data_IF_469072998159
#
_entry.id   IF_469072998159
#
_cell.length_a   1.000
_cell.length_b   1.000
_cell.length_c   1.000
_cell.angle_alpha   90.00
_cell.angle_beta   90.00
_cell.angle_gamma   90.00
#
_symmetry.space_group_name_H-M   'P 1'
#
loop_
_entity.id
_entity.type
_entity.pdbx_description
1 polymer ?
#
# COMPACT_ATOMS: atom_id res chain seq x y z
N UNK A 1 -11.61 25.61 -6.76
CA UNK A 1 -11.09 24.79 -5.77
C UNK A 1 -11.45 23.26 -5.37
N UNK A 2 -10.28 22.87 -5.70
CA UNK A 2 -9.92 21.43 -6.08
C UNK A 2 -10.03 20.56 -4.79
N UNK A 3 -11.37 20.71 -3.97
CA UNK A 3 -11.38 19.71 -3.05
C UNK A 3 -10.67 18.26 -3.28
N UNK A 4 -9.09 17.97 -3.16
CA UNK A 4 -8.52 16.88 -3.12
C UNK A 4 -8.76 16.33 -1.53
N UNK A 5 -10.14 15.37 -1.69
CA UNK A 5 -9.94 14.86 -0.51
C UNK A 5 -9.15 13.49 -0.02
N UNK A 6 -8.57 14.12 1.09
CA UNK A 6 -7.57 13.43 1.82
C UNK A 6 -8.24 11.54 2.33
N UNK A 7 -7.59 10.70 1.70
CA UNK A 7 -7.42 9.53 2.30
C UNK A 7 -8.32 9.18 3.90
N UNK A 8 -9.30 9.19 4.04
CA UNK A 8 -9.79 8.41 5.58
C UNK A 8 -9.81 6.95 5.75
N UNK A 9 -8.92 6.67 6.71
CA UNK A 9 -8.67 5.76 7.25
C UNK A 9 -9.42 5.35 8.31
N UNK A 10 -10.35 4.28 8.13
CA UNK A 10 -11.16 3.30 9.09
C UNK A 10 -10.49 1.85 10.08
N UNK A 11 -11.74 1.97 11.11
CA UNK A 11 -11.12 0.46 11.01
C UNK A 11 -11.29 -0.92 10.40
N UNK A 12 -10.83 -1.64 10.28
CA UNK A 12 -10.52 -2.71 9.51
C UNK A 12 -11.81 -3.52 9.65
N UNK A 13 -12.58 -3.49 8.78
CA UNK A 13 -13.58 -4.29 8.44
C UNK A 13 -13.38 -5.80 7.94
N UNK A 14 -13.91 -7.00 8.25
CA UNK A 14 -12.78 -8.10 7.74
C UNK A 14 -13.62 -8.79 6.80
N UNK A 15 -15.37 -8.37 6.67
CA UNK A 15 -15.75 -8.37 5.55
C UNK A 15 -15.22 -7.49 4.50
N UNK A 16 -15.27 -6.24 4.33
CA UNK A 16 -14.81 -5.66 3.26
C UNK A 16 -13.31 -5.95 2.67
N UNK A 17 -12.27 -5.87 3.98
CA UNK A 17 -10.91 -6.85 3.67
C UNK A 17 -11.39 -8.10 2.69
N UNK A 18 -11.74 -9.06 3.41
CA UNK A 18 -12.06 -10.06 2.75
C UNK A 18 -12.49 -9.93 0.60
N UNK A 19 -13.49 -9.37 1.02
CA UNK A 19 -13.80 -8.43 -0.86
C UNK A 19 -13.13 -7.78 -1.37
N UNK A 20 -11.69 -7.30 -0.82
CA UNK A 20 -11.07 -6.39 -1.37
C UNK A 20 -9.89 -7.31 -1.86
N UNK A 21 -9.66 -8.42 -0.94
CA UNK A 21 -8.73 -9.53 -1.18
C UNK A 21 -8.74 -10.59 -2.53
N UNK A 22 -10.38 -10.90 -2.51
CA UNK A 22 -10.78 -11.63 -3.15
C UNK A 22 -9.92 -11.32 -4.47
N UNK A 23 -9.49 -12.33 -5.57
CA UNK A 23 -9.00 -11.67 -7.00
C UNK A 23 -9.83 -11.41 -7.62
N UNK A 24 -9.75 -9.68 -8.19
CA UNK A 24 -10.62 -9.33 -9.34
C UNK A 24 -9.35 -8.90 -10.13
N UNK A 25 -9.85 -9.19 -11.28
CA UNK A 25 -8.45 -8.77 -12.22
C UNK A 25 -8.07 -7.68 -12.28
N UNK A 26 -6.54 -7.59 -11.86
CA UNK A 26 -5.37 -7.03 -12.78
C UNK A 26 -5.36 -5.37 -10.99
N UNK A 27 -5.51 -5.85 -10.33
CA UNK A 27 -5.33 -4.42 -9.34
C UNK A 27 -3.76 -4.52 -9.36
N UNK A 28 -2.76 -2.98 -9.43
CA UNK A 28 -2.00 -3.03 -9.08
C UNK A 28 -1.74 -2.75 -7.73
N UNK A 29 -0.89 -3.16 -6.97
CA UNK A 29 -0.58 -2.72 -5.49
C UNK A 29 0.68 -2.30 -5.48
N UNK A 30 0.43 -1.08 -4.76
CA UNK A 30 1.76 -0.07 -4.23
C UNK A 30 2.03 0.30 -3.33
N UNK A 31 2.95 -0.02 -2.74
CA UNK A 31 3.16 -0.15 -1.57
C UNK A 31 4.40 0.99 -1.02
N UNK A 32 3.81 2.11 -0.09
CA UNK A 32 4.58 3.42 0.39
C UNK A 32 5.08 2.76 2.06
N UNK A 33 6.49 3.31 1.86
CA UNK A 33 6.97 3.69 3.64
C UNK A 33 7.16 4.68 4.39
N UNK A 34 7.02 5.05 5.26
CA UNK A 34 7.49 6.07 5.82
C UNK A 34 9.02 6.90 5.60
N UNK A 35 9.16 8.14 5.34
CA UNK A 35 10.91 8.08 5.24
C UNK A 35 11.45 8.12 6.83
N UNK A 36 12.55 8.26 6.95
CA UNK A 36 13.28 8.65 8.33
C UNK A 36 14.68 9.37 8.45
N UNK A 37 14.28 10.19 9.66
CA UNK A 37 15.15 11.58 9.80
C UNK A 37 16.20 11.57 9.50
N UNK A 38 17.64 11.69 9.71
CA UNK A 38 18.89 11.46 9.88
C UNK A 38 19.27 11.33 11.59
N UNK A 39 19.71 11.09 11.95
CA UNK A 39 20.09 10.21 13.34
C UNK A 39 21.99 10.10 13.19
N UNK A 40 22.19 10.46 14.45
CA UNK A 40 23.67 10.75 14.69
C UNK A 40 24.28 9.16 14.27
N UNK A 41 24.68 8.88 13.14
CA UNK A 41 25.58 7.40 12.64
C UNK A 41 24.65 6.95 11.72
N UNK A 42 23.69 7.90 10.83
CA UNK A 42 22.63 6.77 10.33
C UNK A 42 22.02 8.21 9.34
N UNK A 43 21.98 8.08 8.15
CA UNK A 43 21.82 8.91 6.99
C UNK A 43 20.45 9.38 6.93
N UNK A 44 19.81 10.34 6.71
CA UNK A 44 18.14 10.23 6.31
C UNK A 44 18.10 8.87 5.47
N UNK A 45 16.93 8.65 5.29
CA UNK A 45 16.34 7.50 4.14
C UNK A 45 14.79 8.72 3.63
N UNK A 46 14.66 9.30 2.43
CA UNK A 46 13.39 9.20 1.99
C UNK A 46 12.11 8.59 1.97
N UNK A 47 10.70 8.83 2.00
CA UNK A 47 9.90 8.10 1.99
C UNK A 47 10.12 7.24 0.11
N UNK A 48 10.15 6.11 0.32
CA UNK A 48 9.64 5.06 -0.30
C UNK A 48 8.24 4.80 -0.78
N UNK A 49 8.44 4.42 -2.05
CA UNK A 49 7.10 3.54 -2.49
C UNK A 49 7.43 2.89 -3.73
N UNK A 50 6.83 1.73 -4.50
CA UNK A 50 6.91 0.56 -5.02
C UNK A 50 5.93 -0.36 -5.12
N UNK A 51 6.21 -0.46 -6.99
CA UNK A 51 4.99 -1.79 -7.22
C UNK A 51 5.62 -2.56 -6.30
N UNK A 52 4.14 -3.59 -5.78
CA UNK A 52 4.51 -5.12 -5.23
C UNK A 52 4.32 -5.47 -6.05
N UNK A 53 5.33 -6.72 -6.32
CA UNK A 53 4.71 -7.97 -6.96
C UNK A 53 4.20 -9.07 -6.19
N UNK A 54 3.32 -9.86 -6.59
CA UNK A 54 2.48 -10.95 -5.79
C UNK A 54 1.83 -10.56 -4.51
N UNK A 55 0.82 -9.26 -4.03
CA UNK A 55 0.33 -8.77 -2.99
C UNK A 55 -0.72 -9.80 -3.20
N UNK A 56 -0.98 -10.33 -1.94
CA UNK A 56 -1.85 -11.78 -1.49
C UNK A 56 -2.56 -11.77 -0.20
N UNK A 57 -3.88 -11.82 0.00
CA UNK A 57 -4.15 -12.35 1.29
C UNK A 57 -2.95 -13.51 2.19
N UNK A 58 -3.38 -13.32 3.44
CA UNK A 58 -2.06 -14.88 3.82
C UNK A 58 -3.70 -15.11 5.14
N UNK A 59 -4.50 -14.59 5.81
CA UNK A 59 -5.05 -14.90 6.70
C UNK A 59 -6.06 -13.95 7.18
N UNK A 60 -7.24 -13.70 7.61
CA UNK A 60 -8.19 -13.20 7.54
C UNK A 60 -8.73 -13.33 9.22
N UNK A 61 -8.37 -14.01 10.00
CA UNK A 61 -8.51 -14.10 11.13
C UNK A 61 -6.58 -14.74 11.97
N UNK A 62 -6.03 -14.12 12.53
CA UNK A 62 -5.57 -12.53 12.33
C UNK A 62 -5.73 -12.15 11.03
N UNK A 63 -5.98 -11.18 10.69
CA UNK A 63 -5.84 -10.55 9.15
C UNK A 63 -4.40 -10.26 8.66
N UNK A 64 -4.01 -10.82 7.90
CA UNK A 64 -2.50 -10.35 7.34
C UNK A 64 -2.82 -10.61 6.04
N UNK A 65 -1.23 -9.94 5.21
CA UNK A 65 -1.42 -9.57 3.88
C UNK A 65 0.12 -10.02 3.46
N UNK A 66 0.36 -10.20 2.44
CA UNK A 66 1.79 -9.92 1.76
C UNK A 66 2.29 -9.93 0.17
N UNK A 67 3.32 -9.37 0.37
CA UNK A 67 3.93 -9.19 -0.72
C UNK A 67 5.01 -9.18 -0.43
N UNK A 68 6.10 -9.54 -1.70
CA UNK A 68 7.66 -9.55 -2.63
C UNK A 68 8.18 -8.26 -2.70
N UNK A 69 9.38 -8.33 -2.39
CA UNK A 69 9.82 -7.39 -3.09
C UNK A 69 11.34 -7.92 -3.32
N UNK A 70 12.19 -7.68 -4.24
CA UNK A 70 13.98 -7.73 -4.99
C UNK A 70 14.51 -6.71 -4.01
N UNK A 71 15.60 -8.04 -3.17
CA UNK A 71 16.40 -7.34 -2.48
C UNK A 71 17.49 -6.71 -2.92
N UNK A 72 17.75 -6.69 -4.06
CA UNK A 72 18.28 -5.43 -4.96
C UNK A 72 17.93 -4.25 -5.06
N UNK A 73 16.46 -4.13 -4.62
CA UNK A 73 15.46 -2.71 -4.99
C UNK A 73 16.32 -1.04 -4.25
N UNK A 74 16.15 -0.31 -5.27
CA UNK A 74 16.55 0.99 -4.50
C UNK A 74 15.35 1.11 -3.02
N UNK A 75 13.92 0.48 -2.86
CA UNK A 75 13.56 0.97 -1.92
C UNK A 75 12.99 -0.33 -0.73
N UNK A 76 14.18 -1.00 -1.19
CA UNK A 76 14.33 -1.93 0.18
C UNK A 76 15.31 -2.07 1.31
N UNK A 77 15.92 -0.96 1.44
CA UNK A 77 16.70 -0.50 2.79
C UNK A 77 15.44 0.08 3.59
N UNK A 78 14.61 1.31 3.07
CA UNK A 78 13.22 1.50 3.58
C UNK A 78 12.24 0.74 3.81
N UNK A 79 12.09 -0.56 2.96
CA UNK A 79 11.35 -1.62 3.91
C UNK A 79 11.65 -2.47 4.59
N UNK A 80 13.38 -2.69 4.62
CA UNK A 80 13.68 -3.71 5.27
C UNK A 80 13.96 -2.92 6.92
N UNK A 81 13.04 -1.85 7.48
CA UNK A 81 13.04 -1.08 8.84
C UNK A 81 11.68 -0.35 9.23
N UNK A 82 11.00 -0.86 7.82
CA UNK A 82 9.71 0.44 7.97
C UNK A 82 9.29 -0.73 9.54
N UNK A 83 8.53 0.02 10.00
CA UNK A 83 7.49 -0.78 10.99
C UNK A 83 5.94 -0.65 10.59
N UNK A 84 5.92 0.59 9.80
CA UNK A 84 4.82 0.59 9.02
C UNK A 84 4.97 0.67 7.82
N UNK A 85 3.56 0.37 6.85
CA UNK A 85 3.58 0.33 5.31
C UNK A 85 2.21 0.99 4.78
N UNK A 86 2.10 1.65 3.90
CA UNK A 86 0.39 1.50 3.29
C UNK A 86 0.85 0.47 1.92
N UNK A 87 -0.19 -0.65 2.13
CA UNK A 87 -0.74 -0.68 0.33
C UNK A 87 -1.84 -0.51 -0.55
N UNK A 88 -1.55 0.42 -1.77
CA UNK A 88 -2.53 1.13 -2.46
C UNK A 88 -2.72 0.15 -3.46
N UNK A 89 -3.90 0.10 -3.41
CA UNK A 89 -4.81 -0.98 -4.67
C UNK A 89 -5.44 -0.26 -5.90
N UNK A 90 -4.66 0.15 -6.90
CA UNK A 90 -5.54 0.46 -8.22
C UNK A 90 -6.12 -0.16 -9.04
N UNK A 91 -7.16 0.11 -9.24
CA UNK A 91 -8.12 -0.08 -10.15
C UNK A 91 -7.21 -0.56 -11.95
N UNK A 92 -7.49 -1.28 -12.99
CA UNK A 92 -6.54 -1.55 -14.11
C UNK A 92 -6.81 -0.38 -14.95
N UNK A 93 -7.45 0.86 -14.74
CA UNK A 93 -6.97 2.22 -15.35
C UNK A 93 -6.34 3.10 -14.88
N UNK A 94 -5.73 2.66 -13.85
CA UNK A 94 -5.23 3.60 -13.01
C UNK A 94 -3.09 3.13 -13.25
N UNK A 95 -3.09 2.52 -13.76
CA UNK A 95 -1.70 1.83 -13.83
C UNK A 95 -0.20 3.03 -14.39
N UNK A 96 -1.13 4.02 -14.84
CA UNK A 96 -0.18 5.06 -14.86
C UNK A 96 0.31 5.67 -13.22
N UNK A 97 -0.72 5.78 -13.13
CA UNK A 97 -0.33 6.57 -11.44
C UNK A 97 0.73 5.55 -10.37
N UNK A 98 0.18 4.32 -10.76
CA UNK A 98 1.05 3.21 -9.78
C UNK A 98 2.48 3.26 -10.52
N UNK A 99 2.89 2.97 -11.80
CA UNK A 99 4.04 3.17 -13.02
C UNK A 99 4.59 4.70 -12.33
N UNK A 100 3.97 5.85 -12.17
CA UNK A 100 5.04 7.16 -11.84
C UNK A 100 5.71 6.84 -10.56
N UNK A 101 5.04 6.31 -9.54
CA UNK A 101 5.16 6.41 -8.37
C UNK A 101 6.38 5.05 -8.28
N UNK A 102 6.31 3.78 -8.62
CA UNK A 102 7.04 2.73 -8.82
C UNK A 102 8.99 2.76 -9.71
N UNK A 103 8.56 3.92 -10.78
CA UNK A 103 9.68 4.61 -11.61
C UNK A 103 11.23 4.66 -10.83
N UNK A 104 11.16 4.59 -9.45
CA UNK A 104 12.32 4.50 -8.89
C UNK A 104 12.84 5.80 -8.58
N UNK A 105 12.66 6.87 -8.97
CA UNK A 105 12.73 8.37 -9.13
C UNK A 105 13.09 9.09 -7.14
N UNK A 106 14.10 9.69 -6.86
CA UNK A 106 14.01 10.28 -6.04
C UNK A 106 13.04 11.63 -5.26
N UNK A 107 12.34 11.88 -6.66
CA UNK A 107 11.10 12.69 -6.35
C UNK A 107 9.88 12.43 -6.83
N UNK A 108 9.72 11.25 -6.82
CA UNK A 108 8.60 10.05 -7.14
C UNK A 108 7.14 10.85 -6.41
N UNK A 109 7.50 11.36 -4.97
CA UNK A 109 6.34 11.89 -4.50
C UNK A 109 6.08 13.28 -5.01
N UNK A 110 7.38 13.81 -5.10
CA UNK A 110 7.17 15.25 -5.50
C UNK A 110 6.49 15.77 -6.89
N UNK A 111 6.72 14.54 -7.96
CA UNK A 111 6.38 14.50 -9.08
C UNK A 111 5.23 13.58 -9.47
N UNK A 112 4.94 13.16 -8.59
CA UNK A 112 3.74 12.21 -8.91
C UNK A 112 2.41 11.98 -8.65
N UNK A 113 1.65 11.43 -8.47
CA UNK A 113 0.20 11.90 -8.29
C UNK A 113 0.24 12.68 -6.69
N UNK A 114 -1.25 13.14 -6.32
CA UNK A 114 -1.38 13.55 -4.69
C UNK A 114 -0.92 12.64 -3.64
N UNK A 115 -0.20 12.93 -2.89
CA UNK A 115 -0.27 12.31 -1.35
C UNK A 115 -0.48 12.95 -0.60
N UNK A 116 -0.92 12.87 0.82
CA UNK A 116 -0.69 12.99 1.81
C UNK A 116 -0.10 12.58 2.94
N UNK A 117 0.39 13.04 3.95
CA UNK A 117 1.39 12.09 4.92
C UNK A 117 -0.08 11.69 6.01
N UNK A 118 0.31 10.17 6.00
CA UNK A 118 -0.57 9.03 6.91
C UNK A 118 -0.15 9.09 8.29
N UNK A 119 -0.58 8.24 8.92
CA UNK A 119 -0.64 7.48 10.38
C UNK A 119 0.92 6.95 10.30
N UNK A 120 1.76 7.37 11.29
CA UNK A 120 3.09 6.87 11.09
C UNK A 120 4.28 7.76 9.96
N UNK A 121 3.68 8.62 9.67
CA UNK A 121 4.34 9.24 8.30
C UNK A 121 4.41 8.63 7.17
N UNK A 122 3.81 7.36 6.93
CA UNK A 122 3.48 6.85 5.24
C UNK A 122 2.80 7.37 4.50
N UNK A 123 3.50 7.91 3.67
CA UNK A 123 2.62 8.71 2.45
C UNK A 123 1.38 7.91 1.99
N UNK A 124 0.22 8.66 1.39
CA UNK A 124 -0.82 7.92 1.56
C UNK A 124 -1.18 8.35 -0.02
N UNK A 125 -1.72 7.49 -0.75
CA UNK A 125 -1.22 8.18 -2.43
C UNK A 125 -3.09 8.48 -2.69
N UNK A 126 -3.25 9.53 -3.11
CA UNK A 126 -4.62 10.17 -3.35
C UNK A 126 -4.97 9.13 -5.30
N UNK A 127 -6.10 8.68 -4.88
CA UNK A 127 -7.19 8.45 -6.12
C UNK A 127 -6.79 6.50 -5.89
N UNK A 128 -6.37 5.97 -4.87
CA UNK A 128 -6.51 4.27 -5.12
C UNK A 128 -7.55 3.99 -4.97
N UNK A 129 -8.00 3.05 -4.96
CA UNK A 129 -9.20 1.98 -5.05
C UNK A 129 -9.41 2.28 -3.22
N UNK A 130 -8.12 1.68 -2.71
CA UNK A 130 -8.28 0.64 -1.31
C UNK A 130 -7.17 1.43 -0.96
N UNK A 131 -6.79 1.46 0.46
CA UNK A 131 -5.42 1.62 0.72
C UNK A 131 -5.57 0.87 2.56
N UNK A 132 -4.44 0.09 2.54
CA UNK A 132 -4.62 -0.97 3.62
C UNK A 132 -2.87 -0.12 4.71
N UNK A 133 -3.57 0.53 5.74
CA UNK A 133 -2.36 0.33 6.38
C UNK A 133 -2.03 -0.26 7.34
N UNK A 134 -0.88 -1.13 7.48
CA UNK A 134 -0.38 -2.46 8.02
C UNK A 134 0.88 -2.06 8.73
N UNK A 135 0.77 -2.67 9.68
CA UNK A 135 1.94 -2.42 10.65
C UNK A 135 2.83 -4.60 9.92
N UNK A 136 4.14 -4.35 9.77
CA UNK A 136 4.83 -4.94 9.13
C UNK A 136 5.54 -5.84 10.46
N UNK A 137 4.79 -7.30 10.23
CA UNK A 137 4.78 -8.42 10.83
C UNK A 137 6.37 -9.24 11.04
N UNK A 138 6.36 -9.56 9.90
CA UNK A 138 7.46 -10.30 9.49
C UNK A 138 7.97 -9.94 8.05
N UNK A 139 9.37 -10.00 7.94
CA UNK A 139 10.17 -9.96 6.58
C UNK A 139 11.13 -11.42 6.48
N UNK A 140 10.61 -12.31 4.98
CA UNK A 140 11.33 -13.62 4.75
C UNK A 140 12.36 -13.71 4.13
N UNK A 141 13.22 -13.75 4.10
CA UNK A 141 14.15 -13.93 2.89
C UNK A 141 13.70 -15.31 1.76
N UNK A 142 13.62 -14.85 0.99
CA UNK A 142 13.61 -15.68 -0.03
C UNK A 142 14.44 -15.75 -1.56
N UNK A 143 15.51 -16.14 -1.67
CA UNK A 143 16.88 -16.20 -2.49
C UNK A 143 16.57 -14.69 -2.55
N UNK A 144 16.78 -13.92 -3.96
CA UNK A 144 16.89 -12.33 -4.53
C UNK A 144 15.97 -12.03 -3.62
N UNK A 145 14.55 -12.62 -3.40
CA UNK A 145 13.47 -11.32 -2.47
C UNK A 145 13.25 -11.85 -1.12
N UNK A 146 12.69 -10.73 -0.46
CA UNK A 146 11.96 -10.55 0.52
C UNK A 146 10.64 -11.00 0.37
N UNK A 147 9.96 -12.04 1.54
CA UNK A 147 8.35 -12.36 1.61
C UNK A 147 8.51 -11.20 2.71
N UNK A 148 7.11 -10.19 2.48
CA UNK A 148 6.72 -9.26 3.49
C UNK A 148 5.73 -9.57 3.78
N UNK A 149 5.55 -10.09 5.27
CA UNK A 149 4.10 -9.87 5.79
C UNK A 149 3.56 -8.91 6.99
N UNK A 150 2.60 -8.67 6.77
CA UNK A 150 1.77 -7.63 7.14
C UNK A 150 0.66 -7.63 7.71
N UNK A 151 0.43 -6.94 9.21
CA UNK A 151 -1.17 -6.91 9.52
C UNK A 151 -1.71 -5.29 9.27
N UNK A 152 -2.86 -5.61 8.72
CA UNK A 152 -3.78 -4.41 8.16
C UNK A 152 -3.87 -3.79 9.47
N UNK A 153 -3.99 -2.34 10.21
CA UNK A 153 -4.32 -1.85 11.23
C UNK A 153 -5.91 -0.54 10.86
N UNK A 154 -5.66 -0.13 9.84
CA UNK A 154 -6.69 0.56 9.20
C UNK A 154 -7.15 0.23 7.94
N UNK A 155 -8.27 0.36 7.06
CA UNK A 155 -8.81 0.48 5.97
C UNK A 155 -9.07 1.78 5.07
N UNK A 156 -8.48 2.26 3.84
CA UNK A 156 -9.35 3.49 3.49
C UNK A 156 -9.71 3.20 2.29
N UNK A 157 -9.90 4.30 1.46
CA UNK A 157 -10.42 4.73 -0.20
C UNK A 157 -10.32 5.77 -0.86
N UNK A 158 -10.46 5.78 -1.56
CA UNK A 158 -10.65 7.07 -2.64
C UNK A 158 -12.36 7.32 -2.33
N UNK A 159 -12.60 8.16 -2.41
CA UNK A 159 -14.17 8.63 -2.87
C UNK A 159 -15.66 7.87 -3.61
N UNK A 160 -14.67 6.85 -4.44
CA UNK A 160 -15.32 6.01 -5.34
C UNK A 160 -15.16 4.57 -4.82
N UNK A 161 -13.95 4.22 -3.92
CA UNK A 161 -13.94 2.79 -3.31
C UNK A 161 -14.52 2.95 -2.47
N UNK A 162 -15.56 3.41 -1.41
CA UNK A 162 -16.13 2.54 -0.68
C UNK A 162 -17.21 2.42 -0.92
N UNK A 163 -17.68 3.30 -1.79
CA UNK A 163 -19.32 3.02 -2.77
C UNK A 163 -19.11 2.05 -3.21
N UNK A 164 -18.19 1.79 -3.73
CA UNK A 164 -18.00 0.75 -4.95
C UNK A 164 -17.83 -1.12 -4.70
N UNK A 165 -17.30 -0.73 -3.27
CA UNK A 165 -17.10 -2.48 -2.35
C UNK A 165 -18.59 -2.08 -1.91
N UNK A 166 -19.27 -1.40 -1.40
CA UNK A 166 -20.73 -1.89 -0.98
C UNK A 166 -21.87 -2.68 -1.80
N UNK A 167 -21.42 -2.11 -3.35
CA UNK A 167 -22.51 -2.21 -4.52
C UNK A 167 -22.23 -3.06 -5.01
N UNK A 168 -20.31 -3.82 -4.98
CA UNK A 168 -20.04 -5.23 -5.45
C UNK A 168 -20.08 -6.43 -4.76
N UNK A 169 -20.63 -5.77 -3.51
CA UNK A 169 -20.62 -7.00 -2.56
C UNK A 169 -21.97 -7.65 -2.75
N UNK A 170 -23.19 -7.20 -3.50
CA UNK A 170 -24.05 -7.75 -3.89
C UNK A 170 -24.12 -8.53 -4.94
N UNK A 171 -22.20 -8.95 -5.75
CA UNK A 171 -22.49 -9.95 -6.49
C UNK A 171 -22.71 -11.58 -5.87
N UNK A 172 -24.07 -11.77 -6.02
CA UNK A 172 -24.81 -13.39 -6.01
C UNK A 172 -23.39 -13.88 -6.22
N UNK A 173 -23.48 -15.15 -5.22
CA UNK A 173 -23.73 -16.69 -5.27
C UNK A 173 -24.83 -17.16 -6.42
N UNK A 174 -23.53 -17.67 -7.61
CA UNK A 174 -24.72 -18.63 -8.60
C UNK A 174 -23.84 -19.44 -9.17
#
# INVERSE_FOLDING_TARGET
MDGRGATELRPIDTDLLDALLHPQAATVAVVTTPGRPARRGRPALPPAGFTAASFAAVSLEPPLVSFCLASATVSWPAVARAEHVAVHLFASGQQGAARALAAGRPDRFAAGPGWSPGPFGVPLVDGALAVLLCRVAHRVPAGDHAVVIAAPLALGGGRHGASSARDRGAFSAA
#
